data_IF_483218708799
#
_entry.id   IF_483218708799
#
_cell.length_a   1.000
_cell.length_b   1.000
_cell.length_c   1.000
_cell.angle_alpha   90.00
_cell.angle_beta   90.00
_cell.angle_gamma   90.00
#
_symmetry.space_group_name_H-M   'P 1'
#
loop_
_entity.id
_entity.type
_entity.pdbx_description
1 polymer ?
#
# COMPACT_ATOMS: atom_id res chain seq x y z
N UNK A 1 5.63 26.68 10.64
CA UNK A 1 4.11 27.08 9.62
C UNK A 1 4.28 27.05 7.94
N UNK A 2 3.77 25.71 7.48
CA UNK A 2 3.79 25.88 6.61
C UNK A 2 1.92 25.42 5.65
N UNK A 3 0.82 25.79 6.41
CA UNK A 3 -0.66 25.20 6.17
C UNK A 3 -0.81 26.37 5.37
N UNK A 4 -0.36 27.87 5.27
CA UNK A 4 -1.39 29.18 4.64
C UNK A 4 -1.27 28.29 3.32
N UNK A 5 -0.30 27.54 2.58
CA UNK A 5 -0.02 27.79 1.28
C UNK A 5 -0.37 26.19 0.70
N UNK A 6 -0.99 24.88 1.51
CA UNK A 6 -0.86 23.84 0.94
C UNK A 6 -2.42 23.47 1.73
N UNK A 7 -2.88 22.72 0.91
CA UNK A 7 -4.33 21.92 1.15
C UNK A 7 -4.08 19.96 1.41
N UNK A 8 -4.68 19.70 2.38
CA UNK A 8 -3.86 18.26 2.26
C UNK A 8 -5.81 17.73 2.02
N UNK A 9 -5.51 16.66 1.39
CA UNK A 9 -6.80 15.61 1.00
C UNK A 9 -6.76 14.52 1.53
N UNK A 10 -7.28 13.58 2.92
CA UNK A 10 -7.56 12.41 2.60
C UNK A 10 -8.01 11.33 1.95
N UNK A 11 -8.08 10.39 1.64
CA UNK A 11 -8.98 8.77 0.85
C UNK A 11 -9.89 8.44 2.07
N UNK A 12 -10.64 7.34 2.07
CA UNK A 12 -11.33 7.09 2.72
C UNK A 12 -10.49 5.54 3.43
N UNK A 13 -9.91 5.51 4.42
CA UNK A 13 -9.28 4.68 5.03
C UNK A 13 -9.88 2.58 3.83
N UNK A 14 -9.21 2.12 3.81
CA UNK A 14 -9.46 0.90 3.10
C UNK A 14 -8.83 -0.01 3.77
N UNK A 15 -9.52 -1.42 4.27
CA UNK A 15 -8.89 -3.03 4.81
C UNK A 15 -9.25 -3.49 3.54
N UNK A 16 -7.97 -4.59 4.02
CA UNK A 16 -7.47 -5.75 2.92
C UNK A 16 -7.53 -6.87 3.79
N UNK A 17 -8.31 -7.76 3.57
CA UNK A 17 -7.74 -9.23 4.42
C UNK A 17 -5.99 -9.68 4.12
N UNK A 18 -5.52 -10.10 5.13
CA UNK A 18 -4.70 -10.91 4.96
C UNK A 18 -4.50 -12.86 5.21
N UNK A 19 -3.81 -13.13 4.59
CA UNK A 19 -3.73 -15.11 4.37
C UNK A 19 -3.18 -15.08 5.36
N UNK A 20 -4.37 -16.07 6.30
CA UNK A 20 -4.30 -16.66 7.68
C UNK A 20 -2.84 -16.93 8.12
N UNK A 21 -2.39 -17.86 6.63
CA UNK A 21 -1.07 -18.50 6.18
C UNK A 21 0.48 -17.27 7.11
N UNK A 22 0.17 -16.09 7.14
CA UNK A 22 1.03 -15.18 7.47
C UNK A 22 0.62 -14.72 9.13
N UNK A 23 1.61 -14.90 10.01
CA UNK A 23 1.37 -14.30 11.35
C UNK A 23 1.93 -12.62 11.38
N UNK A 24 1.39 -11.86 12.15
CA UNK A 24 1.76 -10.18 12.19
C UNK A 24 2.88 -9.79 12.41
N UNK A 25 4.43 -11.03 12.73
CA UNK A 25 5.94 -10.67 12.34
C UNK A 25 5.91 -10.75 11.32
N UNK A 26 5.76 -11.80 10.47
CA UNK A 26 5.95 -12.07 9.00
C UNK A 26 5.55 -10.45 8.06
N UNK A 27 4.53 -10.17 8.27
CA UNK A 27 4.28 -9.17 7.63
C UNK A 27 4.70 -7.82 7.96
N UNK A 28 5.25 -7.70 9.72
CA UNK A 28 6.08 -6.55 10.04
C UNK A 28 7.36 -6.29 9.59
N UNK A 29 7.68 -7.69 9.49
CA UNK A 29 9.18 -8.06 8.80
C UNK A 29 9.30 -7.23 7.55
N UNK A 30 8.16 -7.51 6.54
CA UNK A 30 7.90 -6.93 4.88
C UNK A 30 8.10 -5.32 5.40
N UNK A 31 6.87 -5.34 5.95
CA UNK A 31 6.76 -3.38 6.27
C UNK A 31 7.88 -2.64 6.95
N UNK A 32 8.76 -3.35 8.12
CA UNK A 32 10.21 -2.71 8.10
C UNK A 32 11.29 -2.77 7.98
N UNK A 33 11.32 -3.44 6.56
CA UNK A 33 12.48 -4.06 5.81
C UNK A 33 12.46 -3.48 4.78
N UNK A 34 12.77 -1.85 4.41
CA UNK A 34 12.68 -0.74 3.79
C UNK A 34 13.26 -0.79 2.25
N UNK A 35 14.37 -1.71 2.10
CA UNK A 35 14.54 -2.24 0.82
C UNK A 35 14.10 -3.17 0.06
N UNK A 36 13.09 -4.19 1.14
CA UNK A 36 11.97 -5.27 0.33
C UNK A 36 10.69 -4.24 -0.02
N UNK A 37 10.44 -3.34 0.78
CA UNK A 37 9.46 -2.40 0.39
C UNK A 37 9.64 -1.72 -1.05
N UNK A 38 10.72 -1.25 -1.12
CA UNK A 38 10.91 0.16 -1.81
C UNK A 38 10.77 -0.90 -3.59
N UNK A 39 11.14 -2.41 -3.33
CA UNK A 39 11.23 -3.26 -4.71
C UNK A 39 9.54 -3.46 -5.15
N UNK A 40 8.91 -3.47 -3.89
CA UNK A 40 7.58 -4.01 -4.04
C UNK A 40 6.47 -2.66 -4.36
N UNK A 41 6.87 -1.69 -3.83
CA UNK A 41 6.33 -0.38 -4.40
C UNK A 41 6.76 0.24 -5.61
N UNK A 42 8.27 -0.28 -6.44
CA UNK A 42 8.62 0.06 -7.47
C UNK A 42 9.57 -1.27 -8.43
N UNK A 43 8.54 -2.43 -8.80
CA UNK A 43 9.10 -3.53 -9.13
C UNK A 43 10.24 -3.35 -10.35
N UNK A 44 9.72 -2.53 -11.28
CA UNK A 44 10.55 -1.87 -12.87
C UNK A 44 11.52 -0.39 -12.35
N UNK A 45 11.65 0.33 -11.37
CA UNK A 45 12.74 1.04 -11.20
C UNK A 45 13.73 0.50 -10.77
N UNK A 46 14.72 1.65 -11.49
CA UNK A 46 16.23 1.63 -11.07
C UNK A 46 15.64 2.21 -9.58
N UNK A 47 16.32 1.41 -8.45
CA UNK A 47 16.63 2.51 -7.27
C UNK A 47 17.82 2.72 -7.15
N UNK A 48 18.24 3.78 -7.86
CA UNK A 48 19.74 4.40 -7.73
C UNK A 48 20.09 5.35 -6.37
N UNK A 49 20.76 4.84 -5.95
CA UNK A 49 21.14 6.05 -4.84
C UNK A 49 20.13 5.70 -3.36
N UNK A 50 20.50 4.64 -2.98
CA UNK A 50 20.56 4.42 -1.31
C UNK A 50 21.16 6.10 -0.25
N UNK A 51 20.39 6.94 -0.83
CA UNK A 51 21.17 8.09 0.35
C UNK A 51 20.89 8.10 1.71
N UNK A 52 21.50 6.54 1.84
CA UNK A 52 21.24 6.78 3.30
C UNK A 52 21.68 7.91 4.46
N UNK A 53 21.34 8.86 3.90
CA UNK A 53 21.64 10.16 4.76
C UNK A 53 21.06 11.07 5.71
N UNK A 54 19.94 10.89 6.30
CA UNK A 54 19.48 11.86 7.57
C UNK A 54 19.34 10.44 8.80
N UNK A 55 19.81 10.75 10.26
CA UNK A 55 20.06 9.82 11.68
C UNK A 55 18.64 9.02 11.70
N UNK A 56 18.28 8.21 11.71
CA UNK A 56 17.18 7.55 13.04
C UNK A 56 16.78 5.88 12.05
N UNK A 57 16.96 4.83 13.46
CA UNK A 57 16.87 3.78 12.68
C UNK A 57 15.08 3.50 11.89
N UNK A 58 14.11 4.07 12.26
CA UNK A 58 13.14 3.98 12.10
C UNK A 58 12.72 4.69 10.33
N UNK A 59 13.66 5.48 9.51
CA UNK A 59 13.52 6.08 8.92
C UNK A 59 14.30 6.07 7.40
N UNK A 60 14.04 5.10 6.08
CA UNK A 60 15.17 5.30 5.00
C UNK A 60 14.85 6.54 3.84
N UNK A 61 15.17 7.29 3.25
CA UNK A 61 15.04 8.06 2.12
C UNK A 61 15.94 7.06 0.92
N UNK A 62 14.47 7.29 -0.06
CA UNK A 62 15.25 6.38 -1.34
C UNK A 62 14.74 7.80 -2.67
N UNK A 63 15.68 7.89 -3.12
CA UNK A 63 15.87 8.34 -4.74
C UNK A 63 15.03 7.35 -5.86
N UNK A 64 14.18 7.37 -6.10
CA UNK A 64 13.16 6.62 -7.17
C UNK A 64 13.17 7.25 -8.62
N UNK A 65 14.00 6.67 -9.59
CA UNK A 65 14.31 7.20 -10.27
C UNK A 65 13.41 6.40 -11.54
N UNK A 66 12.14 6.79 -12.44
CA UNK A 66 11.76 6.07 -13.59
C UNK A 66 12.17 7.11 -14.64
N UNK A 67 11.40 6.27 -15.81
CA UNK A 67 11.64 7.10 -17.23
C UNK A 67 11.60 8.19 -17.31
N UNK A 68 10.57 8.66 -17.00
CA UNK A 68 10.28 10.02 -17.15
C UNK A 68 10.35 11.02 -16.08
N UNK A 69 10.78 10.63 -14.89
CA UNK A 69 10.80 10.95 -13.04
C UNK A 69 11.51 10.63 -12.35
N UNK A 70 12.18 11.95 -11.31
CA UNK A 70 12.86 11.50 -10.45
C UNK A 70 12.55 12.01 -9.10
N UNK A 71 11.05 11.13 -8.91
CA UNK A 71 10.45 11.27 -7.69
C UNK A 71 11.35 10.96 -6.50
N UNK A 72 10.95 11.40 -5.37
CA UNK A 72 11.86 11.42 -3.97
C UNK A 72 10.53 10.65 -3.22
N UNK A 73 10.85 9.63 -2.58
CA UNK A 73 10.45 8.76 -1.41
C UNK A 73 11.00 8.53 -0.49
N UNK A 74 9.81 8.68 0.77
CA UNK A 74 10.47 8.23 2.02
C UNK A 74 9.72 7.20 2.78
N UNK A 75 10.31 6.38 3.34
CA UNK A 75 9.42 5.20 4.14
C UNK A 75 9.85 5.36 5.36
N UNK A 76 8.97 5.47 6.44
CA UNK A 76 9.12 5.76 7.63
C UNK A 76 8.42 4.34 8.16
N UNK A 77 8.87 3.42 9.10
CA UNK A 77 8.54 2.20 10.21
C UNK A 77 8.27 3.15 11.21
N UNK A 78 6.88 2.39 12.04
CA UNK A 78 6.23 2.61 13.37
C UNK A 78 5.99 1.40 13.37
N UNK A 79 5.80 1.34 15.30
CA UNK A 79 5.40 0.21 15.62
C UNK A 79 4.66 -0.96 14.62
N UNK A 80 3.72 -0.27 14.35
CA UNK A 80 2.48 -1.45 13.53
C UNK A 80 2.57 -1.01 12.22
N UNK A 81 2.94 0.03 11.97
CA UNK A 81 2.62 0.68 10.36
C UNK A 81 4.46 1.11 9.48
N UNK A 82 4.09 1.14 8.33
CA UNK A 82 4.61 1.93 7.41
C UNK A 82 4.21 2.97 6.68
N UNK A 83 4.62 4.10 7.05
CA UNK A 83 4.38 5.43 5.46
C UNK A 83 5.13 5.75 4.68
N UNK A 84 4.87 5.27 3.25
CA UNK A 84 5.66 5.58 2.21
C UNK A 84 5.46 7.59 1.78
N UNK A 85 5.97 8.54 1.45
CA UNK A 85 5.91 9.52 1.57
C UNK A 85 6.26 10.14 -0.09
N UNK A 86 5.57 10.32 -1.00
CA UNK A 86 6.53 10.89 -2.08
C UNK A 86 6.06 11.85 -2.59
N UNK A 87 7.39 12.81 -2.84
CA UNK A 87 7.29 14.27 -3.09
C UNK A 87 7.61 14.41 -4.76
N UNK A 88 6.64 15.20 -5.54
CA UNK A 88 7.15 15.44 -6.42
C UNK A 88 7.48 16.94 -7.12
N UNK A 89 8.02 16.90 -8.27
CA UNK A 89 8.96 18.64 -8.41
C UNK A 89 7.79 19.77 -8.53
N UNK A 90 6.48 19.19 -8.40
CA UNK A 90 5.21 20.29 -8.11
C UNK A 90 4.88 20.90 -6.76
N UNK A 91 5.67 20.12 -5.74
CA UNK A 91 5.11 20.28 -4.46
C UNK A 91 4.24 19.31 -4.21
N UNK A 92 3.95 18.40 -4.86
CA UNK A 92 3.20 17.55 -4.43
C UNK A 92 3.28 16.66 -3.29
N UNK A 93 2.79 16.05 -2.49
CA UNK A 93 3.09 15.20 -1.39
C UNK A 93 1.96 14.09 -1.63
N UNK A 94 2.61 12.83 -1.78
CA UNK A 94 1.57 11.65 -1.66
C UNK A 94 1.76 11.17 -0.35
N UNK A 95 1.09 10.74 0.47
CA UNK A 95 1.24 9.72 1.74
C UNK A 95 0.57 8.52 1.55
N UNK A 96 1.08 7.20 1.81
CA UNK A 96 0.31 6.28 2.29
C UNK A 96 0.87 5.55 3.22
N UNK A 97 0.21 5.33 4.40
CA UNK A 97 -0.03 4.63 5.82
C UNK A 97 -0.18 3.50 5.49
N UNK A 98 0.42 2.02 5.48
CA UNK A 98 -0.05 0.99 5.98
C UNK A 98 0.33 0.57 6.91
N UNK A 99 -1.08 0.29 7.91
CA UNK A 99 -0.93 -0.60 9.32
C UNK A 99 -1.62 -1.57 9.37
N UNK A 100 -1.53 -2.17 10.40
CA UNK A 100 -1.87 -4.57 10.59
C UNK A 100 -2.44 -3.49 11.72
N UNK A 101 -3.93 -4.92 11.14
CA UNK A 101 -4.99 -4.70 12.19
C UNK A 101 -5.27 -5.89 12.52
N UNK A 102 -4.82 -6.54 13.84
CA UNK A 102 -5.41 -7.79 14.44
C UNK A 102 -7.34 -7.52 14.84
N UNK A 103 -7.91 -7.85 13.97
CA UNK A 103 -9.19 -8.30 15.06
C UNK A 103 -9.52 -8.84 16.09
N UNK A 104 -9.09 -9.91 16.17
CA UNK A 104 -8.69 -10.21 17.87
C UNK A 104 -8.39 -9.10 19.10
N UNK A 105 -7.72 -8.11 18.59
CA UNK A 105 -7.64 -7.13 19.83
C UNK A 105 -8.14 -5.67 19.55
N UNK A 106 -8.78 -5.13 18.65
CA UNK A 106 -9.47 -4.38 18.26
C UNK A 106 -11.06 -4.05 18.12
N UNK A 107 -11.52 -4.61 19.15
CA UNK A 107 -13.35 -4.63 19.02
C UNK A 107 -14.35 -3.42 18.54
N UNK A 108 -13.44 -1.61 18.72
CA UNK A 108 -14.22 -1.03 17.96
C UNK A 108 -14.52 -0.76 16.76
N UNK A 109 -13.56 -1.86 15.56
CA UNK A 109 -13.73 -1.56 14.30
C UNK A 109 -14.50 -2.44 14.10
N UNK A 110 -16.25 -2.35 14.72
CA UNK A 110 -17.39 -2.94 14.14
C UNK A 110 -17.29 -2.83 12.73
N UNK A 111 -17.03 -2.03 11.85
CA UNK A 111 -17.22 -1.78 10.54
C UNK A 111 -16.79 -2.91 9.60
N UNK A 112 -16.21 -4.09 10.13
CA UNK A 112 -15.65 -5.17 9.03
C UNK A 112 -16.62 -5.53 8.94
N UNK A 113 -18.32 -5.71 9.36
CA UNK A 113 -19.42 -6.20 9.26
C UNK A 113 -20.40 -5.73 7.95
N UNK A 114 -19.45 -4.16 8.42
CA UNK A 114 -20.76 -3.32 7.12
C UNK A 114 -20.20 -3.41 6.13
N UNK A 115 -19.36 -3.68 5.44
CA UNK A 115 -18.71 -3.56 4.11
C UNK A 115 -18.65 -4.58 3.42
N UNK A 116 -18.89 -6.00 4.42
CA UNK A 116 -19.35 -6.95 3.76
C UNK A 116 -20.93 -7.49 3.65
N UNK A 117 -21.55 -6.74 4.31
CA UNK A 117 -22.93 -6.95 4.27
C UNK A 117 -23.78 -6.13 2.54
N UNK A 118 -22.87 -5.29 1.94
CA UNK A 118 -23.70 -4.41 1.92
C UNK A 118 -23.90 -5.07 -0.28
N UNK A 119 -23.51 -6.63 -0.80
CA UNK A 119 -23.86 -6.96 -1.73
C UNK A 119 -24.51 -8.48 -1.46
N UNK A 120 -25.36 -8.66 -0.32
CA UNK A 120 -26.37 -9.85 -0.71
C UNK A 120 -27.94 -9.26 -0.45
N UNK A 121 -28.34 -8.90 -0.82
CA UNK A 121 -30.05 -8.73 -0.90
C UNK A 121 -30.64 -9.95 -1.43
N UNK A 122 -30.64 -10.84 -0.47
CA UNK A 122 -31.89 -12.30 -1.16
C UNK A 122 -31.54 -13.18 -0.28
N UNK A 123 -32.10 -13.57 1.00
CA UNK A 123 -32.72 -14.40 1.45
C UNK A 123 -32.73 -14.77 3.39
N UNK A 124 -34.01 -14.50 4.08
CA UNK A 124 -34.19 -14.53 5.05
C UNK A 124 -34.02 -16.25 5.22
N UNK A 125 -33.51 -16.62 7.02
CA UNK A 125 -33.90 -17.49 7.19
C UNK A 125 -32.46 -18.44 8.03
N UNK A 126 -32.91 -18.77 9.21
CA UNK A 126 -31.74 -19.74 9.86
C UNK A 126 -30.06 -19.16 10.07
N UNK A 127 -29.35 -19.31 11.08
CA UNK A 127 -28.17 -19.57 11.83
C UNK A 127 -26.81 -19.72 10.99
N UNK A 128 -26.31 -18.92 11.80
CA UNK A 128 -25.49 -19.00 12.64
C UNK A 128 -24.50 -17.59 12.79
N UNK A 129 -24.18 -17.27 13.74
CA UNK A 129 -23.45 -16.38 14.23
C UNK A 129 -21.93 -16.84 13.89
N UNK A 130 -21.42 -16.55 12.52
CA UNK A 130 -20.01 -16.88 12.12
C UNK A 130 -19.36 -16.63 13.76
N UNK A 131 -18.26 -17.45 13.49
CA UNK A 131 -17.35 -17.26 14.90
C UNK A 131 -16.59 -15.80 14.02
N UNK A 132 -15.94 -14.85 15.19
CA UNK A 132 -15.02 -13.53 15.01
C UNK A 132 -14.38 -14.12 13.96
N UNK A 133 -13.97 -14.40 12.79
CA UNK A 133 -12.72 -14.82 12.40
C UNK A 133 -11.69 -14.03 12.67
N UNK A 134 -11.06 -14.24 13.30
CA UNK A 134 -9.22 -14.15 13.83
C UNK A 134 -8.79 -13.82 12.69
N UNK A 135 -9.00 -12.40 12.12
CA UNK A 135 -8.51 -12.40 10.94
C UNK A 135 -7.39 -10.90 11.05
N UNK A 136 -6.09 -11.18 10.26
CA UNK A 136 -5.25 -10.05 10.10
C UNK A 136 -5.42 -9.07 8.61
N UNK A 137 -5.61 -7.78 8.77
CA UNK A 137 -6.20 -6.93 8.32
C UNK A 137 -4.80 -5.86 7.58
N UNK A 138 -4.37 -5.42 6.67
CA UNK A 138 -4.24 -4.59 5.98
C UNK A 138 -4.81 -3.04 6.10
N UNK A 139 -4.22 -2.14 6.36
CA UNK A 139 -5.20 -1.27 6.71
C UNK A 139 -4.56 0.06 6.04
N UNK A 140 -4.68 0.36 5.24
CA UNK A 140 -4.50 1.40 3.19
C UNK A 140 -5.14 3.04 4.31
N UNK A 141 -4.17 3.83 4.69
CA UNK A 141 -4.63 4.91 5.10
C UNK A 141 -4.21 6.09 3.48
N UNK A 142 -4.89 6.60 2.82
CA UNK A 142 -4.34 7.66 2.19
C UNK A 142 -4.40 9.38 2.26
N UNK A 143 -3.33 9.96 1.76
CA UNK A 143 -3.42 11.29 1.52
C UNK A 143 -2.62 12.04 1.16
N UNK A 144 -3.16 13.34 -0.04
CA UNK A 144 -2.53 14.33 -0.81
C UNK A 144 -2.25 15.62 -0.38
N UNK A 145 -1.28 16.34 -0.45
CA UNK A 145 -0.81 17.22 0.07
C UNK A 145 -0.59 18.00 -1.25
N UNK A 146 -1.29 19.42 -1.44
CA UNK A 146 -1.16 20.26 -2.39
C UNK A 146 -0.77 21.31 -2.73
N UNK A 147 -0.47 22.34 -3.36
CA UNK A 147 -0.09 23.67 -2.87
C UNK A 147 -1.82 23.81 -3.45
N UNK A 148 -2.33 24.49 -2.65
CA UNK A 148 -3.87 25.34 -2.79
C UNK A 148 -4.69 25.80 -4.28
N UNK A 149 -3.83 26.17 -4.99
CA UNK A 149 -4.20 26.62 -6.64
C UNK A 149 -4.32 25.39 -6.94
N UNK A 150 -3.66 24.03 -6.93
CA UNK A 150 -3.69 22.82 -7.34
C UNK A 150 -4.74 21.67 -7.01
N UNK A 151 -5.67 22.73 -5.75
CA UNK A 151 -5.78 21.17 -4.98
C UNK A 151 -7.29 20.64 -5.28
N UNK A 152 -7.88 21.96 -5.75
CA UNK A 152 -9.05 21.88 -6.41
C UNK A 152 -9.54 20.45 -7.41
N UNK A 153 -7.92 20.76 -8.45
CA UNK A 153 -8.13 19.52 -9.43
C UNK A 153 -7.64 18.47 -9.59
N UNK A 154 -7.27 18.13 -7.93
CA UNK A 154 -6.80 16.71 -7.45
C UNK A 154 -8.10 15.77 -7.01
N UNK A 155 -8.57 14.71 -8.08
CA UNK A 155 -8.81 14.19 -7.67
C UNK A 155 -8.15 12.69 -6.96
N UNK A 156 -8.81 11.98 -5.84
CA UNK A 156 -8.12 11.05 -4.96
C UNK A 156 -8.67 9.42 -5.77
N UNK A 157 -8.05 8.73 -6.57
CA UNK A 157 -8.75 7.26 -7.03
C UNK A 157 -9.12 6.61 -6.20
N UNK A 158 -10.49 5.72 -6.14
CA UNK A 158 -11.25 5.00 -4.85
C UNK A 158 -10.34 3.74 -5.38
N UNK A 159 -10.50 3.05 -4.16
CA UNK A 159 -9.46 1.46 -4.38
C UNK A 159 -8.10 1.37 -4.51
N UNK A 160 -7.77 0.67 -4.43
CA UNK A 160 -6.01 0.18 -4.28
C UNK A 160 -5.16 0.86 -5.32
N UNK A 161 -4.35 1.54 -4.62
CA UNK A 161 -3.07 2.06 -6.20
C UNK A 161 -2.08 1.03 -6.15
N UNK A 162 -1.97 1.07 -7.25
CA UNK A 162 -0.80 0.11 -7.74
C UNK A 162 0.32 -0.09 -6.57
N UNK A 163 0.73 0.91 -5.86
CA UNK A 163 1.62 0.15 -4.94
C UNK A 163 0.85 -0.70 -3.73
N UNK A 164 -0.09 -0.64 -3.45
CA UNK A 164 -0.78 -1.45 -2.44
C UNK A 164 -1.44 -2.52 -3.08
N UNK A 165 -1.58 -2.73 -4.47
CA UNK A 165 -1.97 -3.83 -5.56
C UNK A 165 -0.62 -5.35 -5.14
N UNK A 166 0.40 -4.50 -5.60
CA UNK A 166 1.76 -4.55 -5.19
C UNK A 166 2.36 -5.82 -4.19
N UNK A 167 1.73 -5.07 -2.91
CA UNK A 167 1.98 -5.39 -1.45
C UNK A 167 1.10 -6.53 -1.26
N UNK A 168 -0.27 -6.27 -1.60
CA UNK A 168 -1.42 -7.21 -1.15
C UNK A 168 -0.86 -8.31 -2.33
N UNK A 169 -0.97 -8.49 -3.92
CA UNK A 169 -0.24 -9.56 -4.14
C UNK A 169 1.67 -9.93 -3.59
N UNK A 170 2.35 -9.33 -2.79
CA UNK A 170 3.32 -9.77 -2.59
C UNK A 170 3.33 -10.45 -1.13
N UNK A 171 2.50 -10.41 -0.50
CA UNK A 171 1.74 -11.07 0.52
C UNK A 171 1.31 -12.22 0.67
N UNK A 172 0.03 -11.82 -0.11
CA UNK A 172 -0.41 -13.44 -1.21
C UNK A 172 0.37 -14.94 -1.45
N UNK A 173 1.69 -14.25 -2.49
CA UNK A 173 2.51 -15.04 -2.78
C UNK A 173 3.65 -15.54 -1.72
N UNK A 174 3.83 -14.43 -0.60
CA UNK A 174 4.88 -14.91 0.29
C UNK A 174 4.09 -16.44 1.26
N UNK A 175 3.09 -16.13 1.67
CA UNK A 175 1.72 -16.81 1.69
C UNK A 175 1.90 -18.19 1.31
N UNK A 176 1.81 -18.02 0.63
CA UNK A 176 2.37 -19.32 -0.74
C UNK A 176 3.58 -20.12 -1.33
N UNK A 177 4.26 -19.53 -0.74
CA UNK A 177 5.62 -19.39 -1.23
C UNK A 177 6.66 -20.10 -0.18
N UNK A 178 6.05 -20.04 1.66
CA UNK A 178 6.83 -20.31 2.90
C UNK A 178 7.63 -19.58 3.16
N UNK A 179 7.22 -18.46 2.99
CA UNK A 179 8.48 -17.04 2.87
C UNK A 179 9.81 -16.42 2.41
N UNK A 180 9.62 -17.32 1.01
CA UNK A 180 10.73 -17.30 -0.02
C UNK A 180 10.39 -15.50 -0.71
N UNK A 181 10.52 -14.02 0.32
CA UNK A 181 10.74 -13.09 -0.68
C UNK A 181 11.38 -13.24 -1.37
N UNK A 182 12.40 -13.81 -1.73
CA UNK A 182 13.35 -13.57 -2.96
C UNK A 182 12.46 -13.99 -4.74
N UNK A 183 11.90 -15.32 -4.35
CA UNK A 183 11.45 -15.55 -5.12
C UNK A 183 9.49 -15.00 -5.28
N UNK A 184 8.88 -14.32 -4.34
CA UNK A 184 7.90 -13.57 -4.76
C UNK A 184 8.53 -11.99 -5.06
N UNK A 185 9.69 -11.74 -5.12
CA UNK A 185 9.63 -10.29 -5.86
C UNK A 185 9.88 -10.72 -7.46
N UNK A 186 10.62 -11.62 -7.70
CA UNK A 186 10.78 -12.14 -8.89
C UNK A 186 9.41 -12.44 -9.65
N UNK A 187 8.51 -12.76 -8.95
CA UNK A 187 7.06 -13.26 -9.86
C UNK A 187 6.44 -11.89 -9.29
N UNK A 188 6.78 -10.87 -8.62
CA UNK A 188 5.98 -9.71 -8.69
C UNK A 188 6.64 -8.95 -9.85
N UNK A 189 7.42 -9.01 -10.22
CA UNK A 189 8.29 -8.06 -11.48
C UNK A 189 7.74 -9.20 -12.62
N UNK A 190 7.95 -10.36 -12.65
CA UNK A 190 7.50 -10.99 -13.82
C UNK A 190 5.67 -10.77 -14.15
N UNK A 191 4.78 -10.96 -13.34
CA UNK A 191 3.45 -9.93 -13.64
C UNK A 191 3.11 -8.67 -13.84
N UNK A 192 4.37 -7.87 -13.32
CA UNK A 192 4.22 -6.14 -13.18
C UNK A 192 4.77 -5.68 -14.46
N UNK A 193 5.65 -7.16 -15.21
CA UNK A 193 6.06 -6.67 -16.75
C UNK A 193 5.30 -7.49 -17.68
N UNK A 194 4.62 -8.37 -17.60
CA UNK A 194 3.44 -9.33 -18.11
C UNK A 194 1.83 -7.93 -18.45
N UNK A 195 1.93 -7.70 -17.52
CA UNK A 195 0.54 -6.18 -17.31
C UNK A 195 0.88 -5.38 -18.02
N UNK A 196 2.78 -4.53 -18.16
CA UNK A 196 2.96 -3.38 -18.80
C UNK A 196 2.78 -4.11 -20.62
N UNK A 197 3.37 -4.79 -20.79
CA UNK A 197 3.22 -5.72 -22.45
C UNK A 197 2.22 -5.78 -22.91
N UNK A 198 0.99 -6.55 -21.91
CA UNK A 198 -0.12 -6.36 -22.39
C UNK A 198 -0.84 -4.92 -22.81
N UNK A 199 -0.54 -4.54 -21.58
CA UNK A 199 -1.19 -2.93 -22.15
C UNK A 199 -1.04 -1.62 -23.40
N UNK A 200 0.40 -2.17 -23.70
CA UNK A 200 1.34 -1.82 -24.70
C UNK A 200 0.70 -1.78 -26.20
N UNK A 201 0.07 -3.74 -26.36
CA UNK A 201 -0.40 -4.41 -27.14
C UNK A 201 -1.47 -3.63 -27.54
N UNK A 202 -2.58 -3.26 -26.27
CA UNK A 202 -3.55 -2.91 -26.53
C UNK A 202 -3.59 -0.96 -27.48
N UNK A 203 -2.72 -0.62 -27.11
CA UNK A 203 -2.47 1.15 -27.20
C UNK A 203 -1.96 0.65 -28.85
N UNK A 204 -1.78 -0.25 -29.60
CA UNK A 204 -1.44 -0.53 -31.06
C UNK A 204 -2.72 -0.56 -31.88
N UNK A 205 -3.45 -0.92 -31.72
CA UNK A 205 -4.47 -1.38 -32.05
C UNK A 205 -5.65 -0.40 -32.47
N UNK A 206 -5.44 0.21 -31.64
CA UNK A 206 -6.15 1.99 -31.74
C UNK A 206 -5.95 2.99 -32.61
#
# INVERSE_FOLDING_TARGET
MLSFFYSTKAAKKELYPISEALSIQDVLDVLHTHSMLSQVFWPLSVTEGLEKKTTTPQRTKFTVSSLDTNDKATLTSQADAVTCTEETILGLRFTVTYRIIDSRYNPEQKIIHDIFQTESTSSLINSTTLPLETRLYLEEERSLTAPKPLSSLMKMKDGPIVKTRNLLFFLEEMSRNGADMASTIASLKDSVTVARERRQEKTKED
#
